data_IF_357865457974
#
_entry.id   IF_357865457974
#
_cell.length_a   1.000
_cell.length_b   1.000
_cell.length_c   1.000
_cell.angle_alpha   90.00
_cell.angle_beta   90.00
_cell.angle_gamma   90.00
#
_symmetry.space_group_name_H-M   'P 1'
#
loop_
_entity.id
_entity.type
_entity.pdbx_description
1 polymer ?
#
# COMPACT_ATOMS: atom_id res chain seq x y z
N UNK A 1 17.78 -21.77 9.69
CA UNK A 1 17.12 -23.33 9.90
C UNK A 1 17.43 -24.28 10.73
N UNK A 2 17.07 -24.50 12.21
CA UNK A 2 17.76 -26.02 12.52
C UNK A 2 16.57 -26.43 12.37
N UNK A 3 17.28 -27.93 12.41
CA UNK A 3 16.42 -29.46 12.82
C UNK A 3 16.04 -29.84 13.83
N UNK A 4 14.58 -29.53 13.92
CA UNK A 4 14.02 -29.70 15.31
C UNK A 4 14.21 -31.28 15.50
N UNK A 5 14.21 -32.01 16.66
CA UNK A 5 13.90 -33.14 17.44
C UNK A 5 15.13 -34.12 16.80
N UNK A 6 16.22 -33.16 16.74
CA UNK A 6 17.56 -34.03 16.26
C UNK A 6 19.05 -33.45 17.54
N UNK A 7 18.57 -34.00 18.41
CA UNK A 7 19.58 -34.17 19.91
C UNK A 7 19.32 -32.63 20.69
N UNK A 8 20.00 -32.75 21.99
CA UNK A 8 19.92 -31.50 22.62
C UNK A 8 20.93 -30.43 22.80
N UNK A 9 21.84 -30.67 21.96
CA UNK A 9 22.49 -29.40 21.98
C UNK A 9 21.74 -28.06 20.93
N UNK A 10 20.81 -28.26 20.02
CA UNK A 10 19.57 -27.38 19.28
C UNK A 10 18.97 -26.54 20.71
N UNK A 11 18.65 -26.73 21.70
CA UNK A 11 17.58 -27.38 22.61
C UNK A 11 16.41 -27.42 22.46
N UNK A 12 16.30 -27.80 20.90
CA UNK A 12 14.66 -28.50 20.71
C UNK A 12 14.67 -29.74 20.11
N UNK A 13 15.89 -30.84 20.90
CA UNK A 13 15.50 -32.38 20.97
C UNK A 13 14.44 -32.54 21.71
N UNK A 14 13.87 -32.56 22.72
CA UNK A 14 13.06 -33.35 23.53
C UNK A 14 11.54 -33.24 23.25
N UNK A 15 11.24 -32.21 22.93
CA UNK A 15 10.02 -31.44 22.83
C UNK A 15 9.63 -30.54 21.49
N UNK A 16 11.20 -30.05 20.64
CA UNK A 16 10.78 -29.15 19.12
C UNK A 16 10.29 -28.04 20.13
N UNK A 17 10.51 -27.76 20.69
CA UNK A 17 9.60 -25.93 21.47
C UNK A 17 8.48 -26.38 22.03
N UNK A 18 7.67 -27.34 21.73
CA UNK A 18 6.15 -27.19 21.95
C UNK A 18 5.93 -27.74 23.29
N UNK A 19 7.21 -28.22 23.99
CA UNK A 19 6.75 -28.32 25.71
C UNK A 19 6.41 -29.56 26.38
N UNK A 20 5.50 -30.05 27.23
CA UNK A 20 5.47 -31.30 27.59
C UNK A 20 4.09 -32.45 27.30
N UNK A 21 3.13 -31.18 28.19
CA UNK A 21 1.69 -31.88 27.66
C UNK A 21 0.84 -30.55 27.11
N UNK A 22 -0.19 -31.08 26.52
CA UNK A 22 -1.47 -30.28 26.22
C UNK A 22 -2.12 -30.05 24.99
N UNK A 23 -3.20 -29.79 24.51
CA UNK A 23 -3.60 -29.73 22.85
C UNK A 23 -2.25 -29.04 22.23
N UNK A 24 -1.66 -28.34 22.71
CA UNK A 24 -0.51 -27.81 21.45
C UNK A 24 0.27 -28.14 21.40
N UNK A 25 0.63 -29.31 22.05
CA UNK A 25 2.13 -30.11 22.19
C UNK A 25 1.62 -31.63 21.56
N UNK A 26 0.41 -31.59 21.25
CA UNK A 26 -0.33 -32.92 19.65
C UNK A 26 -0.36 -32.46 18.67
N UNK A 27 -0.27 -33.66 17.95
CA UNK A 27 -0.38 -32.97 16.13
C UNK A 27 -1.77 -32.06 15.66
N UNK A 28 -1.72 -31.30 15.50
CA UNK A 28 -2.93 -30.51 14.76
C UNK A 28 -2.40 -29.02 16.06
N UNK A 29 -3.57 -27.91 15.95
CA UNK A 29 -3.31 -26.66 16.37
C UNK A 29 -5.07 -26.48 16.19
N UNK A 30 -5.49 -25.80 17.04
CA UNK A 30 -6.54 -25.05 17.07
C UNK A 30 -6.66 -24.22 16.16
N UNK A 31 -8.20 -23.78 15.40
CA UNK A 31 -8.44 -22.95 14.45
C UNK A 31 -8.30 -21.17 14.81
N UNK A 32 -7.59 -20.29 14.22
CA UNK A 32 -7.63 -18.82 14.29
C UNK A 32 -9.18 -18.71 14.82
N UNK A 33 -9.25 -17.87 15.70
CA UNK A 33 -10.66 -16.90 16.12
C UNK A 33 -11.50 -17.92 17.06
N UNK A 34 -10.86 -18.88 17.39
CA UNK A 34 -11.05 -19.94 18.67
C UNK A 34 -11.01 -19.30 20.10
N UNK A 35 -12.27 -18.72 20.42
CA UNK A 35 -11.67 -18.14 21.52
C UNK A 35 -11.78 -18.83 23.11
N UNK A 36 -11.73 -20.09 22.96
CA UNK A 36 -11.93 -21.26 24.33
C UNK A 36 -13.61 -21.74 24.46
N UNK A 37 -14.38 -21.15 23.80
CA UNK A 37 -16.10 -21.09 23.97
C UNK A 37 -16.79 -20.32 24.24
N UNK A 38 -16.03 -19.23 24.44
CA UNK A 38 -16.48 -17.60 24.32
C UNK A 38 -17.31 -17.23 23.02
N UNK A 39 -18.08 -16.24 22.56
CA UNK A 39 -18.58 -15.72 21.12
C UNK A 39 -17.15 -15.56 20.91
N UNK A 40 -16.82 -15.30 19.42
CA UNK A 40 -15.47 -15.07 18.88
C UNK A 40 -15.56 -13.74 18.53
N UNK A 41 -14.71 -12.79 18.41
CA UNK A 41 -14.91 -11.35 18.22
C UNK A 41 -15.61 -10.56 16.82
N UNK A 42 -15.09 -11.56 15.87
CA UNK A 42 -15.92 -11.36 14.40
C UNK A 42 -17.34 -11.57 14.48
N UNK A 43 -18.28 -11.71 15.71
CA UNK A 43 -19.42 -12.23 15.29
C UNK A 43 -20.27 -11.29 16.72
N UNK A 44 -19.24 -10.46 17.32
CA UNK A 44 -19.55 -9.86 18.63
C UNK A 44 -19.74 -8.22 17.84
N UNK A 45 -18.87 -8.03 16.93
CA UNK A 45 -18.94 -6.83 16.34
C UNK A 45 -20.26 -7.19 14.54
N UNK A 46 -20.97 -5.87 14.62
CA UNK A 46 -21.77 -5.56 13.59
C UNK A 46 -21.27 -5.77 12.35
N UNK A 47 -22.05 -6.33 11.35
CA UNK A 47 -21.08 -5.87 9.64
C UNK A 47 -22.36 -4.26 9.79
N UNK A 48 -21.02 -3.90 9.16
CA UNK A 48 -21.23 -2.39 8.81
C UNK A 48 -20.80 -2.33 7.28
N UNK A 49 -21.26 -0.97 6.98
CA UNK A 49 -21.18 -0.55 5.19
C UNK A 49 -21.67 -1.64 4.21
N UNK A 50 -20.94 -1.11 3.19
CA UNK A 50 -21.12 -2.18 1.70
C UNK A 50 -20.04 -1.38 0.87
N UNK A 51 -19.49 -2.33 0.02
CA UNK A 51 -18.58 -2.58 -1.28
C UNK A 51 -19.30 -1.85 -2.59
N UNK A 52 -18.75 -0.59 -2.65
CA UNK A 52 -19.13 0.24 -3.76
C UNK A 52 -18.49 -0.56 -5.00
N UNK A 53 -19.40 -1.39 -6.32
CA UNK A 53 -18.85 -1.60 -7.49
C UNK A 53 -18.07 -1.15 -8.10
N UNK A 54 -18.78 0.75 -8.58
CA UNK A 54 -17.85 1.55 -9.60
C UNK A 54 -17.23 2.46 -8.63
N UNK A 55 -16.56 1.88 -7.73
CA UNK A 55 -15.11 2.60 -6.70
C UNK A 55 -13.60 2.48 -7.98
N UNK A 56 -13.53 4.13 -8.07
CA UNK A 56 -12.25 4.00 -8.86
C UNK A 56 -10.79 4.00 -8.26
N UNK A 57 -10.36 3.01 -8.96
CA UNK A 57 -8.79 2.44 -8.39
C UNK A 57 -7.53 3.75 -8.77
N UNK A 58 -7.96 5.31 -8.07
CA UNK A 58 -7.03 6.23 -8.94
C UNK A 58 -5.66 5.82 -8.19
N UNK A 59 -4.67 6.27 -8.39
CA UNK A 59 -3.02 6.06 -8.38
C UNK A 59 -2.93 7.18 -8.08
N UNK A 60 -2.85 7.43 -6.18
CA UNK A 60 -2.23 8.95 -5.88
C UNK A 60 -0.70 8.63 -5.69
N UNK A 61 -0.11 10.14 -6.64
CA UNK A 61 1.68 9.90 -6.12
C UNK A 61 1.61 11.25 -5.56
N UNK A 62 3.03 11.90 -5.03
CA UNK A 62 3.11 12.92 -4.42
C UNK A 62 3.59 13.78 -5.34
N UNK A 63 4.24 15.19 -5.30
CA UNK A 63 4.96 16.15 -5.74
C UNK A 63 6.18 16.04 -5.88
N UNK A 64 7.00 15.75 -4.68
CA UNK A 64 8.16 15.20 -5.21
C UNK A 64 8.78 14.40 -5.84
N UNK A 65 7.72 13.21 -5.83
CA UNK A 65 7.73 11.64 -7.41
C UNK A 65 8.51 12.70 -8.63
N UNK A 66 7.82 14.11 -8.89
CA UNK A 66 7.87 14.61 -10.19
C UNK A 66 9.47 15.30 -10.45
N UNK A 67 10.07 15.47 -8.74
CA UNK A 67 11.39 15.64 -9.35
C UNK A 67 12.25 15.15 -10.25
N UNK A 68 11.87 13.68 -10.48
CA UNK A 68 12.96 12.96 -11.16
C UNK A 68 12.47 13.60 -12.79
N UNK A 69 11.80 14.03 -12.58
CA UNK A 69 12.05 14.71 -14.68
C UNK A 69 12.83 16.16 -14.78
N UNK A 70 13.03 16.02 -15.92
CA UNK A 70 13.50 17.73 -16.26
C UNK A 70 13.02 18.80 -16.23
N UNK A 71 13.78 20.10 -15.74
CA UNK A 71 13.23 21.52 -16.20
C UNK A 71 12.05 21.36 -17.23
N UNK A 72 11.22 21.73 -17.59
CA UNK A 72 9.99 21.82 -18.99
C UNK A 72 9.68 20.92 -19.41
N UNK A 73 9.84 19.63 -18.88
CA UNK A 73 9.27 18.11 -18.86
C UNK A 73 7.72 18.32 -19.12
N UNK A 74 7.17 17.64 -19.79
CA UNK A 74 5.94 17.76 -20.22
C UNK A 74 5.89 15.43 -19.95
N UNK A 75 5.30 16.06 -17.91
CA UNK A 75 4.94 14.75 -17.54
C UNK A 75 2.97 14.28 -17.90
N UNK A 76 3.00 13.41 -18.27
CA UNK A 76 2.07 12.66 -18.72
C UNK A 76 1.58 11.31 -18.02
N UNK A 77 0.43 10.44 -17.95
CA UNK A 77 0.32 9.33 -17.59
C UNK A 77 1.57 8.03 -17.58
N UNK A 78 1.50 8.07 -19.20
CA UNK A 78 2.51 7.31 -19.84
C UNK A 78 4.36 7.24 -19.38
N UNK A 79 4.57 8.80 -19.18
CA UNK A 79 6.07 8.96 -18.73
C UNK A 79 6.08 8.50 -17.55
N UNK A 80 5.27 8.72 -16.81
CA UNK A 80 4.89 8.50 -15.28
C UNK A 80 5.25 6.90 -14.89
N UNK A 81 4.44 5.66 -16.03
CA UNK A 81 4.58 4.45 -16.34
C UNK A 81 6.26 4.38 -16.47
N UNK A 82 6.68 4.66 -17.89
CA UNK A 82 8.03 4.60 -18.06
C UNK A 82 9.05 4.92 -17.31
N UNK A 83 9.00 5.67 -16.77
CA UNK A 83 10.18 6.15 -15.58
C UNK A 83 9.85 5.75 -14.27
N UNK A 84 8.91 4.67 -14.27
CA UNK A 84 8.40 3.44 -13.00
C UNK A 84 7.88 4.87 -11.86
N UNK A 85 7.80 6.07 -11.98
CA UNK A 85 7.10 6.48 -10.81
C UNK A 85 5.58 5.96 -10.44
N UNK A 86 5.15 5.23 -11.28
CA UNK A 86 4.31 4.15 -11.12
C UNK A 86 4.31 2.99 -11.95
N UNK A 87 3.72 2.30 -11.20
CA UNK A 87 3.52 0.70 -11.84
C UNK A 87 2.43 0.51 -12.62
N UNK A 88 1.28 1.13 -12.38
CA UNK A 88 0.02 0.68 -12.92
C UNK A 88 -0.84 1.95 -12.63
N UNK A 89 -1.56 2.02 -13.97
CA UNK A 89 -2.10 3.73 -13.85
C UNK A 89 -3.52 3.72 -13.33
N UNK A 90 -4.21 2.13 -13.31
CA UNK A 90 -5.50 2.30 -12.66
C UNK A 90 -6.48 3.01 -13.36
N UNK A 91 -7.52 3.54 -12.96
CA UNK A 91 -8.86 4.16 -13.24
C UNK A 91 -7.98 5.95 -13.66
N UNK A 92 -6.69 6.05 -13.35
CA UNK A 92 -5.90 7.32 -13.48
C UNK A 92 -5.32 8.07 -12.57
N UNK A 93 -3.72 8.84 -12.53
CA UNK A 93 -3.46 9.81 -12.01
C UNK A 93 -4.05 10.79 -11.05
N UNK A 94 -3.61 10.58 -9.87
CA UNK A 94 -3.68 12.43 -9.01
C UNK A 94 -2.73 11.96 -8.29
N UNK A 95 -2.14 13.68 -8.41
CA UNK A 95 -1.27 14.28 -7.76
C UNK A 95 -1.72 15.36 -6.63
N UNK A 96 -0.79 14.63 -5.37
CA UNK A 96 -1.30 15.21 -4.27
C UNK A 96 -0.02 15.94 -3.70
N UNK A 97 0.05 16.83 -2.85
CA UNK A 97 0.74 18.40 -2.81
C UNK A 97 1.35 18.41 -1.14
N UNK A 98 2.35 17.33 -0.84
CA UNK A 98 2.59 17.23 0.65
C UNK A 98 4.29 17.44 0.32
N UNK A 99 4.86 17.71 -0.94
CA UNK A 99 6.27 18.88 -0.42
C UNK A 99 6.32 19.82 -1.75
N UNK A 100 7.12 20.28 -1.55
CA UNK A 100 7.60 21.63 -2.41
C UNK A 100 8.04 21.24 -3.96
N UNK A 101 7.62 21.78 -5.16
CA UNK A 101 8.21 21.68 -6.79
C UNK A 101 9.38 22.86 -6.83
N UNK A 102 10.40 22.13 -7.02
CA UNK A 102 11.37 23.21 -7.04
C UNK A 102 11.98 23.25 -8.75
N UNK A 103 10.66 22.04 -9.42
CA UNK A 103 10.90 22.01 -11.00
C UNK A 103 9.76 22.56 -11.90
N UNK A 104 9.91 23.26 -12.91
CA UNK A 104 8.84 23.85 -13.75
C UNK A 104 8.31 22.90 -14.56
N UNK A 105 7.56 22.06 -14.57
CA UNK A 105 6.60 21.06 -15.45
C UNK A 105 5.58 21.20 -15.92
N UNK A 106 4.81 20.65 -16.87
CA UNK A 106 3.75 20.78 -17.67
C UNK A 106 3.19 19.20 -17.08
N UNK A 107 2.28 19.34 -16.65
CA UNK A 107 1.34 17.91 -15.74
C UNK A 107 0.54 17.66 -16.16
N UNK A 108 -0.29 16.32 -16.91
CA UNK A 108 -1.23 16.46 -17.65
C UNK A 108 -1.49 14.66 -16.76
N UNK A 109 -2.48 14.63 -15.80
CA UNK A 109 -2.70 13.27 -15.84
C UNK A 109 -4.86 13.26 -15.20
N UNK A 110 -5.20 12.42 -15.02
CA UNK A 110 -6.66 12.32 -14.69
C UNK A 110 -6.71 13.32 -13.49
N UNK A 111 -6.22 13.92 -12.27
CA UNK A 111 -6.77 14.46 -11.31
C UNK A 111 -5.31 15.34 -10.42
N UNK A 112 -5.94 16.27 -9.68
CA UNK A 112 -4.97 17.10 -8.65
C UNK A 112 -5.66 16.87 -7.28
N UNK A 113 -4.88 17.66 -6.73
CA UNK A 113 -5.35 18.05 -5.03
C UNK A 113 -5.39 19.53 -5.72
N UNK A 114 -6.04 20.31 -4.24
CA UNK A 114 -5.74 22.17 -4.56
C UNK A 114 -4.29 22.44 -4.43
N UNK A 115 -3.84 22.03 -3.02
CA UNK A 115 -2.54 22.21 -2.26
C UNK A 115 -1.49 21.84 -4.03
N UNK A 116 -1.66 20.49 -4.68
CA UNK A 116 -0.85 19.99 -5.63
C UNK A 116 -0.72 21.49 -7.01
N UNK A 117 -1.95 21.73 -7.02
CA UNK A 117 -2.19 22.36 -8.58
C UNK A 117 -1.53 23.64 -7.94
N UNK A 118 -1.71 24.60 -6.97
CA UNK A 118 -0.92 25.69 -6.28
C UNK A 118 0.86 25.68 -6.56
N UNK A 119 1.30 24.78 -6.04
CA UNK A 119 2.57 24.66 -5.55
C UNK A 119 3.05 24.17 -7.50
N UNK A 120 2.54 23.45 -8.35
CA UNK A 120 3.02 23.33 -9.91
C UNK A 120 2.95 24.42 -9.88
N UNK A 121 2.02 25.43 -9.81
CA UNK A 121 1.81 26.59 -10.61
C UNK A 121 2.70 27.89 -10.03
N UNK A 122 2.88 27.71 -8.79
CA UNK A 122 4.04 28.36 -7.94
C UNK A 122 5.19 28.03 -8.71
N UNK A 123 5.89 26.99 -8.78
CA UNK A 123 6.98 26.32 -9.76
C UNK A 123 7.14 27.21 -10.69
N UNK A 124 5.85 27.68 -11.31
CA UNK A 124 5.99 28.37 -12.76
C UNK A 124 5.55 27.04 -13.78
N UNK A 125 5.00 26.01 -13.27
CA UNK A 125 4.61 24.38 -13.95
C UNK A 125 3.02 25.15 -14.70
N UNK A 126 2.59 23.62 -15.18
CA UNK A 126 1.13 24.29 -16.03
C UNK A 126 0.56 22.36 -15.01
N UNK A 127 -0.74 22.90 -14.81
CA UNK A 127 -1.19 21.62 -14.38
C UNK A 127 -2.41 21.29 -15.52
N UNK A 128 -2.94 20.20 -16.21
CA UNK A 128 -3.79 19.95 -16.94
C UNK A 128 -4.26 18.44 -16.65
N UNK A 129 -5.29 18.97 -16.81
CA UNK A 129 -6.75 17.56 -15.91
C UNK A 129 -6.82 16.87 -17.55
N UNK A 130 -7.17 15.46 -18.06
CA UNK A 130 -7.12 15.07 -18.89
C UNK A 130 -8.10 14.25 -18.17
N UNK A 131 -9.55 14.65 -18.96
CA UNK A 131 -10.70 14.28 -18.71
C UNK A 131 -11.12 12.60 -19.01
N UNK A 132 -11.12 11.39 -18.67
CA UNK A 132 -11.75 10.54 -18.55
C UNK A 132 -12.77 9.72 -17.96
#
# INVERSE_FOLDING_TARGET
>A
NYRRGRGHASGNGKTAGYGHKGQKARSGAPRPGFEGGQMPLYRRLPKRGFNNYNAKDIVAIDIKTLERFEDGAVVDEQTLLESGAVSRIGDGVKIVGNADLGKKLTVKVTAFSAAAKEKIEAAGGTAETIGR
#
